data_IF_268946946706
#
_entry.id   IF_268946946706
#
_cell.length_a   1.000
_cell.length_b   1.000
_cell.length_c   1.000
_cell.angle_alpha   90.00
_cell.angle_beta   90.00
_cell.angle_gamma   90.00
#
_symmetry.space_group_name_H-M   'P 1'
#
loop_
_entity.id
_entity.type
_entity.pdbx_description
1 polymer ?
#
# COMPACT_ATOMS: atom_id res chain seq x y z
N UNK A 1 7.83 -19.82 16.30
CA UNK A 1 8.61 -19.33 15.69
C UNK A 1 8.15 -17.83 15.90
N UNK A 2 7.39 -17.09 16.57
CA UNK A 2 7.05 -15.76 16.95
C UNK A 2 7.45 -15.82 17.95
N UNK A 3 7.68 -16.21 18.86
CA UNK A 3 7.87 -16.12 20.46
C UNK A 3 10.12 -16.36 20.20
N UNK A 4 10.12 -16.90 19.11
CA UNK A 4 11.93 -16.88 18.94
C UNK A 4 12.20 -15.07 18.10
N UNK A 5 11.17 -14.89 17.50
CA UNK A 5 11.29 -13.50 16.75
C UNK A 5 11.00 -12.18 17.58
N UNK A 6 10.17 -12.57 18.60
CA UNK A 6 9.61 -11.58 19.71
C UNK A 6 11.02 -11.52 20.69
N UNK A 7 11.96 -12.80 21.02
CA UNK A 7 13.36 -12.51 21.91
C UNK A 7 14.13 -11.98 20.66
N UNK A 8 14.33 -11.59 19.32
CA UNK A 8 15.35 -11.16 18.92
C UNK A 8 15.76 -11.88 17.93
N UNK A 9 15.46 -13.31 17.79
CA UNK A 9 16.04 -14.26 16.48
C UNK A 9 16.22 -14.03 15.24
N UNK A 10 17.71 -13.93 14.90
CA UNK A 10 17.28 -13.15 13.22
C UNK A 10 17.02 -14.42 12.43
N UNK A 11 17.22 -15.52 13.09
CA UNK A 11 16.88 -16.73 11.83
C UNK A 11 15.60 -16.63 12.03
N UNK A 12 14.79 -16.80 13.10
CA UNK A 12 13.46 -17.04 12.84
C UNK A 12 12.76 -15.48 12.31
N UNK A 13 13.66 -14.82 12.33
CA UNK A 13 12.68 -13.77 11.68
C UNK A 13 13.11 -13.74 9.95
N UNK A 14 14.49 -14.58 9.57
CA UNK A 14 14.96 -14.51 8.37
C UNK A 14 13.52 -15.69 7.58
N UNK A 15 13.15 -16.38 8.60
CA UNK A 15 11.94 -17.62 8.25
C UNK A 15 10.79 -16.90 8.04
N UNK A 16 10.68 -15.88 8.81
CA UNK A 16 9.01 -14.68 8.50
C UNK A 16 9.06 -13.92 7.22
N UNK A 17 10.80 -13.75 7.40
CA UNK A 17 10.76 -12.68 5.85
C UNK A 17 10.18 -13.90 4.73
N UNK A 18 10.94 -14.67 4.70
CA UNK A 18 10.83 -15.68 3.58
C UNK A 18 9.26 -16.35 3.72
N UNK A 19 8.54 -16.11 4.23
CA UNK A 19 7.15 -16.98 4.52
C UNK A 19 6.09 -15.81 4.18
N UNK A 20 6.66 -14.26 4.49
CA UNK A 20 5.36 -13.40 4.00
C UNK A 20 6.12 -12.23 2.69
N UNK A 21 7.40 -12.45 2.42
CA UNK A 21 7.91 -11.68 1.53
C UNK A 21 7.01 -10.95 0.08
N UNK A 22 6.97 -12.63 -0.36
CA UNK A 22 5.71 -12.10 -1.74
C UNK A 22 4.43 -11.91 -1.44
N UNK A 23 4.00 -11.50 -0.09
CA UNK A 23 2.56 -10.79 0.12
C UNK A 23 2.90 -9.45 0.69
N UNK A 24 3.54 -9.00 1.18
CA UNK A 24 3.77 -7.42 1.67
C UNK A 24 4.55 -7.01 0.04
N UNK A 25 5.38 -7.77 -0.85
CA UNK A 25 5.70 -7.51 -2.13
C UNK A 25 4.90 -7.05 -3.48
N UNK A 26 3.61 -8.01 -2.97
CA UNK A 26 2.19 -7.66 -4.05
C UNK A 26 1.73 -6.58 -3.75
N UNK A 27 1.21 -6.48 -2.17
CA UNK A 27 0.68 -5.36 -2.26
C UNK A 27 1.56 -4.13 -1.81
N UNK A 28 2.80 -3.96 -2.04
CA UNK A 28 3.55 -2.49 -2.41
C UNK A 28 3.49 -1.89 -3.58
N UNK A 29 3.77 -3.39 -4.76
CA UNK A 29 3.56 -3.22 -5.93
C UNK A 29 2.29 -2.88 -6.75
N UNK A 30 1.05 -2.73 -5.84
CA UNK A 30 -0.71 -2.54 -6.20
C UNK A 30 -0.65 -0.87 -5.38
N UNK A 31 0.52 -0.62 -4.48
CA UNK A 31 0.62 0.83 -3.91
C UNK A 31 1.54 1.65 -4.83
N UNK A 32 2.63 1.36 -5.30
CA UNK A 32 3.83 2.21 -6.08
C UNK A 32 3.23 2.13 -7.05
N UNK A 33 4.41 2.83 -8.29
CA UNK A 33 3.92 3.07 -9.55
C UNK A 33 5.20 2.20 -9.93
N UNK A 34 6.31 1.79 -9.44
CA UNK A 34 7.65 1.39 -9.79
C UNK A 34 8.06 0.24 -8.94
N UNK A 35 8.00 -1.00 -9.68
CA UNK A 35 9.05 -2.32 -9.18
C UNK A 35 10.35 -1.62 -8.10
N UNK A 36 10.84 -0.90 -8.47
CA UNK A 36 12.01 -0.05 -7.69
C UNK A 36 11.71 0.33 -6.12
N UNK A 37 10.25 1.24 -6.17
CA UNK A 37 9.78 1.54 -4.95
C UNK A 37 8.95 0.65 -4.16
N UNK A 38 8.21 -0.60 -5.46
CA UNK A 38 8.09 -1.40 -4.19
C UNK A 38 8.97 -2.11 -3.64
N UNK A 39 10.02 -2.17 -4.43
CA UNK A 39 11.45 -3.07 -3.16
C UNK A 39 11.86 -1.93 -2.05
N UNK A 40 12.02 -0.82 -2.03
CA UNK A 40 12.24 0.19 -0.89
C UNK A 40 10.92 0.07 -0.06
N UNK A 41 9.89 -0.28 -0.45
CA UNK A 41 8.40 0.12 0.59
C UNK A 41 8.79 -1.36 1.33
N UNK A 42 9.10 -2.06 0.54
CA UNK A 42 9.04 -3.91 1.04
C UNK A 42 10.18 -3.41 2.12
N UNK A 43 11.45 -3.21 1.82
CA UNK A 43 12.70 -3.59 2.48
C UNK A 43 12.46 -2.78 4.10
N UNK A 44 11.68 -1.52 3.59
CA UNK A 44 11.63 -1.04 4.67
C UNK A 44 10.65 -1.73 6.08
N UNK A 45 9.41 -1.78 5.56
CA UNK A 45 8.13 -2.73 6.16
C UNK A 45 8.89 -3.82 6.83
N UNK A 46 10.06 -4.87 6.38
CA UNK A 46 10.48 -5.87 7.18
C UNK A 46 11.64 -5.20 8.38
N UNK A 47 12.03 -4.01 7.79
CA UNK A 47 13.34 -3.24 8.97
C UNK A 47 11.91 -2.58 10.43
N UNK A 48 11.05 -1.80 9.82
CA UNK A 48 9.93 -1.67 10.70
C UNK A 48 9.44 -3.17 11.46
N UNK A 49 9.20 -3.79 10.95
CA UNK A 49 8.83 -5.24 11.36
C UNK A 49 9.83 -5.70 12.79
N UNK A 50 10.76 -5.77 12.72
CA UNK A 50 11.88 -6.31 13.14
C UNK A 50 12.10 -5.34 14.22
N UNK A 51 12.07 -3.82 14.12
CA UNK A 51 12.40 -2.67 15.16
C UNK A 51 10.69 -2.73 16.34
N UNK A 52 9.57 -3.33 15.48
CA UNK A 52 8.31 -3.58 16.61
C UNK A 52 7.97 -4.79 17.14
N UNK A 53 8.91 -5.87 16.44
CA UNK A 53 8.32 -7.46 16.49
C UNK A 53 7.57 -7.71 18.12
N UNK A 54 7.68 -6.73 19.00
CA UNK A 54 7.06 -7.48 20.44
C UNK A 54 5.21 -6.57 19.80
N UNK A 55 5.53 -6.05 18.69
CA UNK A 55 4.02 -5.54 18.60
C UNK A 55 3.33 -6.24 17.72
N UNK A 56 3.41 -6.99 17.32
CA UNK A 56 2.99 -8.06 16.14
C UNK A 56 1.88 -8.50 16.81
N UNK A 57 0.62 -8.43 15.63
CA UNK A 57 -0.88 -9.27 16.34
C UNK A 57 -0.77 -10.12 15.42
N UNK A 58 -1.02 -11.43 15.51
CA UNK A 58 -1.60 -13.00 15.21
C UNK A 58 -2.83 -12.76 15.35
N UNK A 59 -3.27 -13.28 13.65
CA UNK A 59 -4.44 -13.87 13.68
C UNK A 59 -4.62 -14.80 12.48
N UNK A 60 -5.51 -15.91 13.46
CA UNK A 60 -5.17 -17.13 12.70
C UNK A 60 -3.68 -17.85 12.36
N UNK A 61 -3.05 -17.84 13.39
CA UNK A 61 -1.63 -18.07 13.20
C UNK A 61 -0.57 -17.48 12.29
N UNK A 62 -1.01 -16.33 11.67
CA UNK A 62 -0.34 -15.67 10.94
C UNK A 62 -0.28 -14.01 11.42
N UNK A 63 1.04 -13.83 11.03
CA UNK A 63 1.29 -11.84 11.62
C UNK A 63 0.96 -11.04 10.11
N UNK A 64 0.25 -12.35 9.30
CA UNK A 64 0.52 -11.17 7.46
C UNK A 64 -0.24 -9.86 7.76
N UNK A 65 -1.47 -10.08 8.39
CA UNK A 65 -2.97 -8.96 8.26
C UNK A 65 -1.71 -8.05 9.03
N UNK A 66 -0.64 -7.88 10.12
CA UNK A 66 -0.19 -6.76 10.39
C UNK A 66 0.80 -6.14 10.07
N UNK A 67 1.48 -7.29 8.99
CA UNK A 67 2.68 -6.88 7.86
C UNK A 67 2.29 -6.27 7.05
N UNK A 68 0.84 -6.34 6.57
CA UNK A 68 0.04 -5.20 5.33
C UNK A 68 -0.40 -4.10 6.01
N UNK A 69 -0.75 -3.74 6.99
CA UNK A 69 -1.37 -2.46 7.48
C UNK A 69 -0.17 -1.84 7.82
N UNK A 70 0.88 -2.58 8.15
CA UNK A 70 2.60 -1.49 8.08
C UNK A 70 2.93 -1.69 6.78
N UNK A 71 2.69 -2.32 5.79
CA UNK A 71 3.12 -2.19 4.34
C UNK A 71 1.97 -0.91 4.04
N UNK A 72 0.75 -0.54 4.41
CA UNK A 72 0.14 0.86 3.87
C UNK A 72 0.49 2.47 4.55
N UNK A 73 0.69 1.94 6.09
CA UNK A 73 2.12 2.75 6.49
C UNK A 73 3.11 3.26 6.07
N UNK A 74 3.95 2.00 5.76
CA UNK A 74 5.30 2.89 5.05
C UNK A 74 5.25 3.43 3.63
N UNK A 75 4.19 3.17 2.63
CA UNK A 75 3.95 3.61 1.55
C UNK A 75 3.40 5.31 1.77
N UNK A 76 2.62 5.06 2.77
CA UNK A 76 2.30 6.63 2.89
C UNK A 76 3.15 7.75 3.43
N UNK A 77 4.18 7.41 4.35
CA UNK A 77 5.27 7.91 4.40
C UNK A 77 6.25 8.53 3.57
N UNK A 78 6.46 7.16 2.38
CA UNK A 78 7.21 7.29 1.23
C UNK A 78 6.49 7.88 0.37
N UNK A 79 5.38 7.73 0.37
CA UNK A 79 4.20 8.87 -0.69
C UNK A 79 4.52 10.52 -0.60
N UNK A 80 4.58 10.63 1.23
CA UNK A 80 4.94 11.79 1.94
C UNK A 80 6.03 12.19 1.20
N UNK A 81 7.05 11.65 1.82
CA UNK A 81 8.37 12.38 1.55
C UNK A 81 9.24 12.33 -0.13
N UNK A 82 8.37 11.50 -1.15
CA UNK A 82 8.73 11.55 -2.64
C UNK A 82 8.06 12.93 -2.76
N UNK A 83 7.07 13.39 -2.48
CA UNK A 83 5.92 14.53 -2.61
C UNK A 83 6.84 15.64 -2.27
N UNK A 84 6.84 15.44 -1.01
CA UNK A 84 7.91 17.15 -0.83
C UNK A 84 9.28 17.24 -1.60
N UNK A 85 9.39 16.24 -1.95
CA UNK A 85 11.17 16.32 -2.31
C UNK A 85 10.77 16.73 -4.20
N UNK A 86 9.56 16.47 -4.44
CA UNK A 86 9.15 16.74 -5.92
C UNK A 86 9.26 18.41 -5.92
N UNK A 87 8.29 18.76 -5.02
CA UNK A 87 8.00 19.81 -4.46
C UNK A 87 8.95 20.43 -4.17
N UNK A 88 10.05 20.24 -3.58
CA UNK A 88 11.57 21.10 -3.59
C UNK A 88 11.87 21.57 -4.66
N UNK A 89 12.26 20.12 -5.30
CA UNK A 89 12.80 20.41 -7.20
C UNK A 89 12.23 21.52 -7.89
N UNK A 90 10.81 21.63 -7.92
CA UNK A 90 9.79 22.41 -8.28
C UNK A 90 10.36 23.25 -7.71
N UNK A 91 11.30 24.02 -6.99
CA UNK A 91 11.75 25.81 -6.70
C UNK A 91 12.67 26.00 -6.94
N UNK A 92 13.88 24.78 -7.69
CA UNK A 92 14.87 25.24 -7.81
C UNK A 92 14.91 25.25 -9.93
N UNK A 93 15.93 26.25 -9.88
CA UNK A 93 15.82 26.84 -11.53
C UNK A 93 15.98 25.34 -12.25
N UNK A 94 15.34 25.46 -13.45
CA UNK A 94 15.43 24.06 -14.34
C UNK A 94 17.24 24.04 -14.71
N UNK A 95 17.62 23.31 -14.31
CA UNK A 95 19.01 22.88 -15.35
C UNK A 95 19.04 22.76 -16.76
N UNK A 96 20.13 23.66 -16.89
CA UNK A 96 20.67 23.98 -18.31
C UNK A 96 20.83 23.01 -19.15
N UNK A 97 20.84 21.78 -18.96
CA UNK A 97 20.81 20.42 -19.53
C UNK A 97 19.71 19.01 -18.94
N UNK A 98 18.71 19.32 -19.79
CA UNK A 98 17.74 18.24 -19.52
C UNK A 98 17.78 16.78 -21.07
N UNK A 99 18.51 15.58 -20.32
CA UNK A 99 18.39 15.20 -21.59
C UNK A 99 16.66 14.35 -21.76
N UNK A 100 16.42 14.68 -22.80
CA UNK A 100 14.92 14.12 -23.24
C UNK A 100 14.74 12.38 -23.07
N UNK A 101 14.57 12.31 -22.03
CA UNK A 101 13.90 10.78 -21.80
C UNK A 101 12.46 10.01 -22.29
N UNK A 102 12.19 10.50 -23.95
CA UNK A 102 11.45 9.74 -24.19
C UNK A 102 10.81 8.71 -23.55
N UNK A 103 9.41 8.27 -22.54
CA UNK A 103 9.54 7.39 -22.31
C UNK A 103 8.75 6.49 -23.23
N UNK A 104 9.29 5.55 -23.88
CA UNK A 104 8.55 4.43 -24.56
C UNK A 104 6.78 3.94 -24.35
N UNK A 105 5.95 4.58 -24.93
CA UNK A 105 4.81 3.93 -25.30
C UNK A 105 4.36 2.90 -26.31
N UNK A 106 4.09 1.43 -25.36
CA UNK A 106 4.15 0.44 -26.34
C UNK A 106 2.47 0.04 -25.02
N UNK A 107 1.82 -0.45 -26.26
CA UNK A 107 0.40 -1.33 -25.81
C UNK A 107 -0.26 -1.68 -24.89
N UNK A 108 0.28 -1.01 -23.68
CA UNK A 108 -0.31 -1.90 -22.50
C UNK A 108 -1.76 -0.42 -21.73
N UNK A 109 -1.79 0.57 -22.65
CA UNK A 109 -2.32 1.62 -21.64
C UNK A 109 -3.63 1.32 -21.39
N UNK A 110 -4.47 0.46 -21.67
CA UNK A 110 -5.93 0.23 -20.69
C UNK A 110 -5.73 -0.02 -19.65
N UNK A 111 -4.93 -1.48 -19.45
CA UNK A 111 -4.57 -1.76 -18.23
C UNK A 111 -3.78 -0.65 -17.03
N UNK A 112 -3.18 -0.79 -17.62
CA UNK A 112 -2.06 0.88 -16.98
C UNK A 112 -2.75 1.68 -16.25
N UNK A 113 -3.90 2.36 -17.46
CA UNK A 113 -4.80 3.00 -17.13
C UNK A 113 -5.52 2.94 -15.84
N UNK A 114 -6.06 2.09 -15.66
CA UNK A 114 -7.14 1.01 -14.58
C UNK A 114 -6.07 0.83 -13.27
N UNK A 115 -5.02 0.83 -13.47
CA UNK A 115 -4.09 0.54 -12.37
C UNK A 115 -3.89 1.83 -11.42
N UNK A 116 -3.41 2.42 -12.53
CA UNK A 116 -3.28 4.28 -12.19
C UNK A 116 -4.21 4.81 -11.39
N UNK A 117 -5.63 4.40 -12.05
CA UNK A 117 -7.02 5.13 -11.21
C UNK A 117 -6.89 4.43 -9.72
N UNK A 118 -6.49 3.25 -10.01
CA UNK A 118 -7.28 2.75 -8.42
C UNK A 118 -5.66 2.94 -7.30
N UNK A 119 -4.44 2.48 -7.77
CA UNK A 119 -3.21 3.39 -7.51
C UNK A 119 -3.73 4.87 -6.74
N UNK A 120 -4.29 6.06 -7.23
CA UNK A 120 -4.69 7.06 -7.10
C UNK A 120 -6.04 7.26 -6.14
N UNK A 121 -6.98 6.26 -6.65
CA UNK A 121 -8.40 6.21 -5.50
C UNK A 121 -7.70 5.91 -4.06
N UNK A 122 -7.10 4.67 -4.20
CA UNK A 122 -6.03 3.80 -3.32
C UNK A 122 -5.44 4.68 -1.84
N UNK A 123 -4.57 5.92 -2.64
CA UNK A 123 -3.90 7.22 -2.09
C UNK A 123 -4.37 8.33 -1.21
N UNK A 124 -5.59 8.39 -2.31
CA UNK A 124 -6.45 9.38 -1.87
C UNK A 124 -7.55 9.02 -0.66
N UNK A 125 -7.28 7.61 -0.37
CA UNK A 125 -8.72 7.31 0.49
C UNK A 125 -8.10 7.17 2.25
N UNK A 126 -9.06 7.79 3.29
CA UNK A 126 -8.26 7.91 4.61
C UNK A 126 -7.33 6.65 5.27
N UNK A 127 -6.60 6.65 5.60
CA UNK A 127 -5.92 5.59 6.45
C UNK A 127 -6.41 4.55 6.88
N UNK A 128 -7.63 4.95 7.43
CA UNK A 128 -8.10 3.75 8.27
C UNK A 128 -9.21 2.71 7.36
N UNK A 129 -9.42 3.42 6.21
CA UNK A 129 -10.23 2.79 5.16
C UNK A 129 -9.33 1.93 4.16
N UNK A 130 -8.00 2.66 3.92
CA UNK A 130 -7.16 1.58 2.79
C UNK A 130 -6.84 0.02 4.18
N UNK A 131 -6.67 0.45 5.20
CA UNK A 131 -6.39 -0.61 5.88
C UNK A 131 -7.59 -1.55 6.12
N UNK A 132 -8.59 -1.47 6.00
CA UNK A 132 -10.03 -2.40 6.71
C UNK A 132 -10.15 -2.58 4.77
N UNK A 133 -9.61 -2.40 3.63
CA UNK A 133 -9.85 -2.58 1.95
C UNK A 133 -8.83 -3.24 2.25
N UNK A 134 -7.43 -3.71 2.20
CA UNK A 134 -6.48 -4.54 2.01
C UNK A 134 -6.65 -5.78 3.36
N UNK A 135 -7.11 -5.72 4.09
CA UNK A 135 -7.57 -6.67 4.97
C UNK A 135 -8.96 -7.49 4.58
N UNK A 136 -9.83 -6.91 4.53
CA UNK A 136 -11.16 -7.33 3.97
C UNK A 136 -11.56 -8.29 2.75
N UNK A 137 -10.93 -7.07 1.65
CA UNK A 137 -11.05 -7.67 0.64
C UNK A 137 -9.78 -7.94 -0.40
N UNK A 138 -8.53 -7.64 -0.16
CA UNK A 138 -7.57 -8.20 -0.47
C UNK A 138 -6.96 -9.60 0.15
N UNK A 139 -6.98 -9.40 1.23
CA UNK A 139 -7.07 -10.71 1.93
C UNK A 139 -7.80 -11.77 2.62
N UNK A 140 -9.20 -11.21 2.26
CA UNK A 140 -10.09 -11.58 2.56
C UNK A 140 -10.96 -12.31 3.61
N UNK A 141 -10.09 -11.75 4.91
CA UNK A 141 -10.26 -11.43 6.26
C UNK A 141 -11.88 -11.30 6.76
N UNK A 142 -11.96 -12.02 7.54
CA UNK A 142 -13.47 -11.57 7.94
C UNK A 142 -13.67 -10.66 8.96
N UNK A 143 -14.44 -9.88 9.25
CA UNK A 143 -15.05 -8.65 9.69
C UNK A 143 -13.89 -8.72 11.11
N UNK A 144 -14.25 -9.81 11.93
CA UNK A 144 -13.39 -10.87 13.03
C UNK A 144 -12.37 -10.62 13.20
N UNK A 145 -12.07 -11.42 12.21
CA UNK A 145 -9.87 -10.89 11.66
C UNK A 145 -9.72 -10.36 11.72
N UNK A 146 -9.99 -9.03 11.05
CA UNK A 146 -9.58 -7.32 10.84
C UNK A 146 -9.64 -6.47 11.90
N UNK A 147 -10.71 -7.13 13.01
CA UNK A 147 -10.77 -6.40 14.31
C UNK A 147 -9.96 -6.80 14.93
N UNK A 148 -9.62 -7.87 15.08
CA UNK A 148 -8.36 -8.16 15.95
C UNK A 148 -7.12 -7.98 15.33
N UNK A 149 -6.75 -7.88 13.88
CA UNK A 149 -5.56 -7.13 13.69
C UNK A 149 -5.55 -5.99 13.52
N UNK A 150 -6.68 -5.10 13.52
CA UNK A 150 -6.70 -3.61 13.75
C UNK A 150 -6.46 -3.30 15.54
N UNK A 151 -6.86 -4.21 15.97
CA UNK A 151 -7.00 -3.54 17.46
C UNK A 151 -8.65 -2.91 18.21
N UNK A 152 -9.75 -3.26 16.51
CA UNK A 152 -10.77 -2.33 17.00
C UNK A 152 -12.06 -3.19 17.13
N UNK A 153 -13.06 -2.96 17.21
CA UNK A 153 -14.30 -3.10 17.26
C UNK A 153 -14.70 -3.82 15.73
N UNK A 154 -15.60 -5.68 15.79
CA UNK A 154 -16.18 -5.86 14.48
C UNK A 154 -16.91 -4.89 13.85
N UNK A 155 -18.03 -4.35 14.76
CA UNK A 155 -18.90 -3.47 14.38
C UNK A 155 -18.44 -2.29 13.55
N UNK A 156 -17.12 -1.73 14.22
CA UNK A 156 -16.28 -0.62 13.31
C UNK A 156 -15.71 -1.07 12.54
N UNK A 157 -15.41 -2.35 11.94
CA UNK A 157 -14.67 -3.17 10.73
C UNK A 157 -16.31 -2.95 9.61
N UNK A 158 -16.97 -3.68 10.08
CA UNK A 158 -18.36 -3.70 9.20
C UNK A 158 -18.62 -2.13 8.66
N UNK A 159 -18.81 -1.31 9.41
CA UNK A 159 -19.31 0.08 9.35
C UNK A 159 -18.03 0.91 8.58
N UNK A 160 -17.34 0.84 8.50
CA UNK A 160 -15.78 1.22 7.79
C UNK A 160 -15.48 0.72 6.34
N UNK A 161 -15.43 -0.60 6.25
CA UNK A 161 -15.89 -1.51 5.15
C UNK A 161 -16.73 -0.75 4.16
N UNK A 162 -17.93 -0.92 4.83
CA UNK A 162 -19.14 -0.23 3.91
C UNK A 162 -19.03 1.26 3.40
N UNK A 163 -18.04 2.19 3.91
CA UNK A 163 -18.31 3.52 3.49
C UNK A 163 -16.74 3.32 2.89
N UNK A 164 -15.51 2.41 3.23
CA UNK A 164 -14.58 2.25 2.12
C UNK A 164 -15.06 2.05 1.30
N UNK A 165 -15.85 0.85 0.83
CA UNK A 165 -16.10 0.56 -0.63
C UNK A 165 -17.00 1.44 -1.23
N UNK A 166 -17.70 2.42 -0.75
CA UNK A 166 -18.61 3.22 -1.40
C UNK A 166 -17.55 4.83 -1.47
N UNK A 167 -16.55 5.09 -1.05
CA UNK A 167 -15.74 5.74 -1.44
C UNK A 167 -15.05 5.36 -2.35
N UNK A 168 -14.76 4.18 -2.39
CA UNK A 168 -13.57 3.95 -3.57
C UNK A 168 -14.16 3.74 -5.05
N UNK A 169 -15.54 3.05 -5.02
CA UNK A 169 -16.50 3.09 -6.17
C UNK A 169 -16.48 4.64 -6.48
N UNK A 170 -16.67 6.13 -5.78
CA UNK A 170 -17.37 7.26 -6.42
C UNK A 170 -15.93 7.80 -6.83
N UNK A 171 -14.78 7.18 -6.26
CA UNK A 171 -13.30 7.71 -6.77
C UNK A 171 -13.08 7.13 -8.09
N UNK A 172 -13.27 6.08 -8.46
CA UNK A 172 -13.01 5.88 -9.84
C UNK A 172 -13.71 5.87 -10.68
N UNK A 173 -15.29 6.08 -10.38
CA UNK A 173 -16.60 7.01 -11.21
C UNK A 173 -16.12 8.50 -11.43
N UNK A 174 -15.54 8.97 -10.24
CA UNK A 174 -15.13 10.46 -11.16
C UNK A 174 -14.13 10.09 -12.12
N UNK A 175 -12.61 9.26 -11.71
CA UNK A 175 -11.97 8.99 -12.93
C UNK A 175 -12.28 8.63 -14.02
N UNK A 176 -13.18 7.52 -14.31
CA UNK A 176 -13.95 7.67 -15.53
C UNK A 176 -14.25 8.39 -16.41
N UNK A 177 -15.37 9.27 -15.50
CA UNK A 177 -15.91 10.62 -15.87
C UNK A 177 -14.69 11.41 -16.84
N UNK A 178 -13.56 12.03 -15.84
CA UNK A 178 -12.45 12.69 -16.30
C UNK A 178 -12.00 12.66 -17.93
N UNK A 179 -11.78 10.72 -17.88
CA UNK A 179 -10.97 9.92 -19.14
C UNK A 179 -12.21 10.31 -20.33
N UNK A 180 -13.37 10.41 -20.33
CA UNK A 180 -14.33 10.28 -21.45
C UNK A 180 -14.77 11.85 -21.98
N UNK A 181 -14.37 12.70 -21.25
CA UNK A 181 -14.61 14.71 -21.32
C UNK A 181 -13.31 14.90 -21.51
N UNK A 182 -12.54 14.18 -21.84
CA UNK A 182 -10.80 14.64 -22.55
C UNK A 182 -10.51 14.15 -23.44
N UNK A 183 -11.21 13.41 -24.41
CA UNK A 183 -11.48 12.74 -25.93
C UNK A 183 -11.75 14.23 -26.66
N UNK A 184 -12.60 14.90 -26.65
CA UNK A 184 -13.40 15.67 -27.47
C UNK A 184 -12.62 16.90 -27.41
N UNK A 185 -11.10 17.51 -28.08
CA UNK A 185 -10.79 18.65 -28.82
C UNK A 185 -9.57 18.52 -29.38
#
# INVERSE_FOLDING_TARGET
>A
MLERVNAGDPDAFGALFDLHHDRVFRQAIRLTSSIHDAEDVTAVVFLEAWRRRDAMRVVNGSVVGWLLVMTNFVFRNYARASRRYREGLQQLPPPEYAPDHADVVDDRIDRDSRRAALRSALATLPRRDQDILTLCVLEELSTAEAAEALGIAPGTVKSRLSRAKTRLAALLQGDDALQLNGGER
#
